data_IF_396798241309
#
_entry.id   IF_396798241309
#
_cell.length_a   1.000
_cell.length_b   1.000
_cell.length_c   1.000
_cell.angle_alpha   90.00
_cell.angle_beta   90.00
_cell.angle_gamma   90.00
#
_symmetry.space_group_name_H-M   'P 1'
#
loop_
_entity.id
_entity.type
_entity.pdbx_description
1 polymer ?
#
# COMPACT_ATOMS: atom_id res chain seq x y z
N UNK A 1 -7.69 -43.95 35.01
CA UNK A 1 -7.62 -42.47 35.42
C UNK A 1 -7.43 -41.37 34.93
N UNK A 2 -8.19 -41.26 34.05
CA UNK A 2 -7.99 -39.97 33.20
C UNK A 2 -7.72 -38.72 33.40
N UNK A 3 -6.83 -38.19 33.45
CA UNK A 3 -6.66 -36.78 33.87
C UNK A 3 -6.95 -35.64 32.90
N UNK A 4 -8.05 -34.85 32.74
CA UNK A 4 -8.33 -34.22 31.79
C UNK A 4 -7.92 -32.88 31.77
N UNK A 5 -6.09 -32.76 31.20
CA UNK A 5 -5.87 -31.49 30.99
C UNK A 5 -6.99 -30.45 30.16
N UNK A 6 -7.53 -29.18 30.55
CA UNK A 6 -8.07 -28.36 30.13
C UNK A 6 -7.38 -26.96 29.54
N UNK A 7 -7.86 -27.23 27.74
CA UNK A 7 -7.29 -26.76 26.73
C UNK A 7 -7.70 -25.48 26.73
N UNK A 8 -6.24 -24.34 26.98
CA UNK A 8 -7.00 -22.61 27.13
C UNK A 8 -7.47 -22.68 25.57
N UNK A 9 -8.40 -21.23 25.70
CA UNK A 9 -9.02 -21.10 24.89
C UNK A 9 -7.99 -20.02 24.18
N UNK A 10 -7.50 -20.15 22.72
CA UNK A 10 -6.84 -19.37 21.84
C UNK A 10 -7.94 -18.48 21.26
N UNK A 11 -7.49 -17.05 21.66
CA UNK A 11 -7.75 -16.06 21.38
C UNK A 11 -8.19 -15.96 20.04
N UNK A 12 -9.25 -15.34 19.29
CA UNK A 12 -10.19 -15.36 18.08
C UNK A 12 -9.59 -13.84 17.49
N UNK A 13 -8.77 -13.36 17.71
CA UNK A 13 -8.17 -11.78 17.00
C UNK A 13 -7.22 -11.60 16.34
N UNK A 14 -6.72 -12.21 15.63
CA UNK A 14 -5.42 -11.97 14.67
C UNK A 14 -5.97 -12.35 13.30
N UNK A 15 -6.72 -11.41 12.61
CA UNK A 15 -6.18 -11.63 10.96
C UNK A 15 -4.98 -11.90 10.61
N UNK A 16 -4.85 -12.95 9.40
CA UNK A 16 -3.43 -12.93 9.06
C UNK A 16 -2.90 -11.60 8.08
N UNK A 17 -1.14 -11.84 8.48
CA UNK A 17 -0.79 -10.67 7.79
C UNK A 17 0.39 -10.77 7.04
N UNK A 18 -0.07 -10.29 5.94
CA UNK A 18 1.40 -10.35 4.64
C UNK A 18 2.74 -10.37 6.08
N UNK A 19 4.11 -11.03 5.38
CA UNK A 19 5.23 -10.74 5.51
C UNK A 19 5.87 -9.01 5.92
N UNK A 20 4.88 -7.87 5.16
CA UNK A 20 5.61 -6.90 5.35
C UNK A 20 4.34 -6.40 6.23
N UNK A 21 3.25 -6.99 6.83
CA UNK A 21 2.67 -6.31 7.83
C UNK A 21 1.47 -5.85 7.63
N UNK A 22 0.51 -6.07 6.35
CA UNK A 22 -0.28 -5.35 5.59
C UNK A 22 -1.70 -6.29 6.14
N UNK A 23 -2.25 -6.55 6.78
CA UNK A 23 -3.64 -7.15 7.51
C UNK A 23 -4.25 -8.09 6.08
N UNK A 24 -4.51 -8.91 6.44
CA UNK A 24 -5.67 -9.65 5.26
C UNK A 24 -7.04 -9.08 5.35
N UNK A 25 -7.78 -9.32 4.41
CA UNK A 25 -9.35 -8.58 4.47
C UNK A 25 -10.21 -10.09 4.64
N UNK A 26 -11.04 -9.51 5.70
CA UNK A 26 -11.89 -11.38 5.91
C UNK A 26 -12.62 -11.41 5.11
N UNK A 27 -12.05 -12.82 3.98
CA UNK A 27 -13.23 -13.26 3.12
C UNK A 27 -14.27 -13.67 3.87
N UNK A 28 -15.67 -13.40 3.25
CA UNK A 28 -16.79 -13.69 3.82
C UNK A 28 -17.33 -14.69 2.87
N UNK A 29 -17.23 -16.00 3.06
CA UNK A 29 -18.02 -17.09 1.95
C UNK A 29 -19.70 -17.63 2.08
N UNK A 30 -19.76 -17.87 3.57
CA UNK A 30 -21.25 -17.49 3.57
C UNK A 30 -21.72 -16.92 5.13
N UNK A 31 -22.60 -15.77 4.16
CA UNK A 31 -23.14 -14.94 5.40
C UNK A 31 -23.62 -15.25 6.52
N UNK A 32 -24.24 -16.45 6.62
CA UNK A 32 -25.10 -16.80 7.63
C UNK A 32 -23.97 -17.41 8.79
N UNK A 33 -22.62 -17.55 8.26
CA UNK A 33 -21.81 -17.89 9.33
C UNK A 33 -21.43 -16.91 10.39
N UNK A 34 -21.83 -15.61 9.70
CA UNK A 34 -21.13 -14.22 10.75
C UNK A 34 -22.47 -13.51 10.90
N UNK A 35 -23.55 -13.91 10.30
CA UNK A 35 -24.86 -12.95 10.63
C UNK A 35 -25.90 -14.32 10.66
N UNK A 36 -26.27 -15.01 11.75
CA UNK A 36 -27.61 -15.94 12.69
C UNK A 36 -28.69 -14.93 12.75
N UNK A 37 -28.37 -13.65 13.27
CA UNK A 37 -30.37 -12.94 13.39
C UNK A 37 -30.09 -11.31 12.62
N UNK A 38 -31.16 -11.05 12.55
CA UNK A 38 -31.31 -9.18 12.18
C UNK A 38 -30.88 -8.13 12.70
N UNK A 39 -30.27 -8.41 14.34
CA UNK A 39 -29.96 -8.05 15.40
C UNK A 39 -28.26 -7.97 15.09
N UNK A 40 -27.83 -8.94 14.69
CA UNK A 40 -26.75 -9.10 14.28
C UNK A 40 -25.80 -8.28 12.88
N UNK A 41 -26.34 -8.24 11.80
CA UNK A 41 -26.06 -7.36 10.51
C UNK A 41 -25.50 -6.46 10.72
N UNK A 42 -26.40 -5.32 11.69
CA UNK A 42 -26.07 -3.73 12.21
C UNK A 42 -24.28 -3.80 13.03
N UNK A 43 -24.34 -4.73 14.02
CA UNK A 43 -22.83 -4.97 14.73
C UNK A 43 -21.82 -5.27 13.92
N UNK A 44 -22.22 -6.55 12.67
CA UNK A 44 -21.15 -7.04 12.37
C UNK A 44 -20.89 -6.20 10.52
N UNK A 45 -21.46 -5.71 10.05
CA UNK A 45 -21.36 -4.15 9.33
C UNK A 45 -20.64 -3.71 9.78
N UNK A 46 -21.09 -3.24 11.51
CA UNK A 46 -20.29 -2.15 11.90
C UNK A 46 -18.89 -2.28 12.70
N UNK A 47 -18.36 -4.19 12.97
CA UNK A 47 -17.14 -4.33 12.94
C UNK A 47 -16.83 -4.43 11.53
N UNK A 48 -17.21 -4.62 10.76
CA UNK A 48 -16.09 -4.74 9.15
C UNK A 48 -15.82 -3.18 8.73
N UNK A 49 -16.80 -2.54 9.44
CA UNK A 49 -16.87 -0.68 9.14
C UNK A 49 -15.80 -0.05 10.63
N UNK A 50 -15.67 -0.95 11.76
CA UNK A 50 -14.57 -0.62 12.61
C UNK A 50 -13.14 -1.16 12.21
N UNK A 51 -12.97 -1.91 12.25
CA UNK A 51 -11.67 -2.58 11.32
C UNK A 51 -11.16 -1.69 10.28
N UNK A 52 -12.32 -0.91 9.38
CA UNK A 52 -11.98 -0.11 8.34
C UNK A 52 -12.06 1.74 9.06
N UNK A 53 -12.68 1.70 10.21
CA UNK A 53 -12.58 3.54 10.61
C UNK A 53 -12.52 3.55 12.04
N UNK A 54 -11.67 4.45 12.82
CA UNK A 54 -11.74 5.17 14.02
C UNK A 54 -11.55 6.25 13.17
N UNK A 55 -12.42 7.48 12.65
CA UNK A 55 -12.94 8.34 12.86
C UNK A 55 -14.08 8.70 12.19
N UNK A 56 -15.42 8.98 13.19
CA UNK A 56 -16.68 9.70 13.14
C UNK A 56 -17.09 9.94 11.47
N UNK A 57 -18.52 9.97 11.19
CA UNK A 57 -19.94 9.83 12.02
C UNK A 57 -21.03 9.74 10.41
N UNK A 58 -22.30 9.49 10.40
CA UNK A 58 -23.60 9.53 10.46
C UNK A 58 -23.63 10.53 8.79
N UNK A 59 -23.84 9.96 7.72
CA UNK A 59 -24.61 10.75 6.92
C UNK A 59 -24.78 10.38 5.54
N UNK A 60 -25.67 9.62 5.03
CA UNK A 60 -25.84 9.02 4.18
C UNK A 60 -24.53 9.62 2.71
N UNK A 61 -23.74 8.66 2.47
CA UNK A 61 -22.76 8.29 1.39
C UNK A 61 -22.68 7.18 0.74
N UNK A 62 -22.50 7.03 -0.16
CA UNK A 62 -22.38 5.45 -1.06
C UNK A 62 -20.38 5.70 -1.52
N UNK A 63 -20.02 6.64 -0.16
CA UNK A 63 -18.43 6.53 -0.79
C UNK A 63 -17.26 5.95 0.81
N UNK A 64 -17.72 5.05 1.57
CA UNK A 64 -17.38 4.43 2.56
C UNK A 64 -16.96 3.45 2.84
N UNK A 65 -15.90 3.15 1.27
CA UNK A 65 -15.46 2.22 1.20
C UNK A 65 -13.74 2.52 1.60
N UNK A 66 -13.21 1.74 2.10
CA UNK A 66 -12.00 1.29 2.47
C UNK A 66 -10.41 2.27 3.37
N UNK A 67 -11.43 3.14 3.66
CA UNK A 67 -10.26 4.28 3.98
C UNK A 67 -8.72 4.12 4.66
N UNK A 68 -8.47 3.05 5.08
CA UNK A 68 -6.99 2.86 5.20
C UNK A 68 -6.76 2.03 4.21
N UNK A 69 -7.07 1.05 3.65
CA UNK A 69 -6.54 0.46 2.40
C UNK A 69 -6.06 1.63 1.52
N UNK A 70 -6.94 2.63 1.38
CA UNK A 70 -6.66 3.36 0.23
C UNK A 70 -5.92 4.27 0.66
N UNK A 71 -5.64 4.96 1.88
CA UNK A 71 -4.39 5.68 2.93
C UNK A 71 -3.06 5.35 1.99
N UNK A 72 -3.00 3.42 2.53
CA UNK A 72 -1.59 3.25 2.74
C UNK A 72 -1.67 2.48 0.53
N UNK A 73 -2.63 2.82 -0.20
CA UNK A 73 -2.16 2.76 -1.62
C UNK A 73 -1.61 4.15 -2.16
N UNK A 74 -2.55 5.13 -1.42
CA UNK A 74 -1.71 6.41 -1.68
C UNK A 74 -0.71 6.56 -0.86
N UNK A 75 -0.35 6.11 0.15
CA UNK A 75 0.82 6.73 0.44
C UNK A 75 2.22 6.00 -0.28
N UNK A 76 1.44 4.17 -0.65
CA UNK A 76 2.36 3.62 -1.53
C UNK A 76 2.79 4.33 -2.87
N UNK A 77 1.59 4.56 -3.60
CA UNK A 77 1.65 5.59 -5.03
C UNK A 77 2.35 6.18 -4.81
N UNK A 78 2.45 6.91 -3.97
CA UNK A 78 3.41 8.65 -3.60
C UNK A 78 5.01 8.29 -3.42
N UNK A 79 5.47 7.35 -2.72
CA UNK A 79 6.68 6.60 -2.34
C UNK A 79 7.42 6.22 -3.60
N UNK A 80 6.30 4.80 -4.16
CA UNK A 80 6.49 4.82 -5.77
C UNK A 80 7.11 5.60 -6.81
N UNK A 81 6.15 6.44 -6.82
CA UNK A 81 6.10 7.62 -7.88
C UNK A 81 7.44 8.62 -7.72
N UNK A 82 7.91 9.03 -6.44
CA UNK A 82 9.45 9.48 -5.83
C UNK A 82 10.20 8.43 -5.96
N UNK A 83 10.38 7.49 -6.18
CA UNK A 83 11.36 6.17 -6.13
C UNK A 83 11.41 6.22 -7.64
N UNK A 84 10.48 6.01 -8.66
CA UNK A 84 10.35 6.26 -9.90
C UNK A 84 10.86 7.34 -10.94
N UNK A 85 11.16 8.54 -10.18
CA UNK A 85 11.75 9.75 -10.59
C UNK A 85 13.32 9.96 -10.10
N UNK A 86 13.47 9.39 -8.98
CA UNK A 86 15.08 9.34 -8.31
C UNK A 86 15.78 8.14 -9.04
N UNK A 87 15.37 7.18 -9.12
CA UNK A 87 16.23 5.50 -10.01
C UNK A 87 17.09 6.48 -11.36
N UNK A 88 16.23 6.88 -12.26
CA UNK A 88 16.89 7.26 -13.57
C UNK A 88 18.39 8.41 -13.18
N UNK A 89 17.76 9.60 -11.60
CA UNK A 89 19.35 10.40 -11.59
C UNK A 89 20.29 9.30 -10.86
N UNK A 90 19.85 8.24 -10.15
CA UNK A 90 20.72 7.91 -9.66
C UNK A 90 21.52 7.05 -10.68
N UNK A 91 21.04 6.78 -11.58
CA UNK A 91 22.21 5.63 -12.61
C UNK A 91 22.52 6.78 -13.52
N UNK A 92 22.45 7.95 -13.91
CA UNK A 92 22.65 8.92 -14.55
C UNK A 92 24.22 9.31 -13.59
N UNK A 93 24.05 9.42 -13.09
CA UNK A 93 25.04 9.72 -11.69
C UNK A 93 26.06 9.05 -11.51
N UNK A 94 25.56 7.26 -11.47
CA UNK A 94 26.84 6.53 -11.45
C UNK A 94 27.35 5.94 -12.84
N UNK A 95 26.70 6.36 -13.86
CA UNK A 95 27.63 6.67 -15.23
C UNK A 95 28.17 7.68 -15.91
N UNK A 96 27.82 8.75 -14.75
CA UNK A 96 28.74 9.49 -14.95
C UNK A 96 30.34 8.90 -14.16
N UNK A 97 29.84 8.72 -13.24
CA UNK A 97 31.58 8.07 -12.23
C UNK A 97 32.07 7.37 -12.93
N UNK A 98 31.17 6.31 -13.42
CA UNK A 98 31.62 5.16 -14.20
C UNK A 98 32.55 5.91 -15.69
N UNK A 99 32.00 7.24 -16.34
CA UNK A 99 32.94 7.67 -17.47
C UNK A 99 34.34 8.33 -17.09
N UNK A 100 34.03 8.77 -15.82
CA UNK A 100 35.47 9.20 -14.81
C UNK A 100 36.26 8.76 -14.82
N UNK A 101 35.60 6.90 -14.29
CA UNK A 101 36.67 5.97 -13.60
C UNK A 101 37.58 5.74 -15.59
N UNK A 102 36.56 5.26 -16.15
CA UNK A 102 36.86 4.92 -17.56
C UNK A 102 38.22 5.55 -18.02
N UNK A 103 37.89 7.15 -17.92
CA UNK A 103 38.87 8.23 -18.42
C UNK A 103 40.16 8.50 -17.64
N UNK A 104 40.19 7.94 -16.23
CA UNK A 104 41.53 7.99 -15.18
C UNK A 104 42.34 7.43 -15.74
N UNK A 105 42.97 6.95 -16.72
CA UNK A 105 43.47 6.27 -17.36
C UNK A 105 44.30 6.72 -18.85
N UNK A 106 43.71 8.00 -18.95
CA UNK A 106 43.73 8.79 -20.22
C UNK A 106 43.81 10.40 -19.81
N UNK A 107 45.00 10.77 -20.03
CA UNK A 107 45.61 12.12 -19.79
C UNK A 107 45.10 13.19 -20.45
N UNK A 108 43.72 12.93 -20.99
CA UNK A 108 43.09 14.18 -22.31
C UNK A 108 42.11 14.92 -21.38
N UNK A 109 42.33 16.17 -21.22
CA UNK A 109 41.07 16.82 -20.52
C UNK A 109 39.76 17.00 -20.75
N UNK A 110 38.80 16.42 -19.84
CA UNK A 110 37.61 16.74 -20.78
C UNK A 110 37.10 18.41 -21.03
N UNK A 111 36.53 18.64 -22.25
CA UNK A 111 36.13 19.78 -21.90
C UNK A 111 34.51 19.60 -21.61
N UNK A 112 33.80 20.12 -21.09
CA UNK A 112 32.64 20.08 -20.39
C UNK A 112 31.62 21.69 -20.60
N UNK A 113 30.51 21.70 -20.50
CA UNK A 113 30.11 22.76 -20.71
C UNK A 113 28.94 22.70 -19.17
N UNK A 114 29.28 23.47 -18.15
CA UNK A 114 29.20 23.56 -16.66
C UNK A 114 28.12 24.55 -16.77
N UNK A 115 27.04 24.33 -15.90
CA UNK A 115 25.77 25.39 -15.43
C UNK A 115 26.28 26.17 -14.32
N UNK A 116 26.26 27.14 -14.38
CA UNK A 116 26.48 27.98 -13.33
C UNK A 116 25.09 28.59 -12.62
N UNK A 117 24.17 28.78 -13.58
CA UNK A 117 22.60 29.26 -13.22
C UNK A 117 21.77 28.66 -14.52
N UNK A 118 20.42 28.53 -14.02
CA UNK A 118 19.68 28.05 -15.11
C UNK A 118 19.75 28.40 -16.95
N UNK A 119 20.57 29.33 -17.20
CA UNK A 119 20.29 30.10 -18.42
C UNK A 119 22.09 30.09 -18.53
N UNK A 120 22.66 30.12 -17.76
CA UNK A 120 24.37 30.44 -18.06
C UNK A 120 24.66 29.57 -17.93
N UNK A 121 25.87 29.11 -18.98
CA UNK A 121 26.73 27.86 -18.93
C UNK A 121 28.27 28.70 -19.31
N UNK A 122 29.18 27.50 -18.74
CA UNK A 122 30.60 28.29 -19.00
C UNK A 122 31.58 26.39 -19.86
N UNK A 123 31.86 27.25 -20.47
CA UNK A 123 32.90 25.85 -20.78
C UNK A 123 34.25 25.92 -20.15
N UNK A 124 34.83 24.33 -19.19
CA UNK A 124 35.57 24.56 -18.44
C UNK A 124 36.02 22.99 -19.23
N UNK A 125 37.34 22.88 -19.03
CA UNK A 125 38.53 22.21 -19.11
C UNK A 125 38.84 21.29 -17.55
N UNK A 126 38.28 19.87 -17.42
CA UNK A 126 38.45 18.90 -16.12
C UNK A 126 39.66 18.42 -16.37
N UNK A 127 40.73 18.35 -15.61
CA UNK A 127 41.73 18.14 -15.83
C UNK A 127 41.14 16.12 -15.03
N UNK A 128 42.23 15.30 -14.91
CA UNK A 128 41.79 13.91 -14.67
C UNK A 128 41.57 13.86 -12.99
N UNK A 129 40.90 13.81 -12.23
CA UNK A 129 39.95 13.78 -10.81
C UNK A 129 40.36 12.32 -10.07
N UNK A 130 41.02 12.66 -8.86
CA UNK A 130 40.73 10.86 -8.15
C UNK A 130 39.11 10.78 -7.56
N UNK A 131 38.79 11.91 -7.44
CA UNK A 131 37.82 11.90 -6.18
C UNK A 131 36.24 12.60 -6.42
N UNK A 132 35.19 12.37 -6.47
CA UNK A 132 33.87 13.26 -6.56
C UNK A 132 33.25 13.96 -5.36
N UNK A 133 32.27 15.05 -5.54
CA UNK A 133 31.91 15.24 -4.21
C UNK A 133 30.05 14.63 -4.29
N UNK A 134 29.80 14.32 -3.69
CA UNK A 134 28.46 13.49 -3.54
C UNK A 134 27.58 14.27 -2.05
N UNK A 135 26.59 14.62 -2.74
CA UNK A 135 25.75 15.51 -1.74
C UNK A 135 24.38 14.53 -1.22
N UNK A 136 24.49 14.19 -0.03
CA UNK A 136 23.43 13.22 1.08
C UNK A 136 22.50 13.34 1.34
N UNK A 137 22.55 14.71 0.99
CA UNK A 137 21.38 15.37 2.16
C UNK A 137 21.42 15.91 3.01
N UNK A 138 20.37 16.73 3.82
CA UNK A 138 20.35 17.39 5.15
C UNK A 138 21.80 18.30 4.88
N UNK A 139 21.62 19.40 4.24
CA UNK A 139 22.70 20.22 3.52
C UNK A 139 24.16 19.41 3.85
N UNK A 140 24.52 18.30 3.71
CA UNK A 140 25.63 17.32 3.60
C UNK A 140 26.30 17.04 2.19
N UNK A 141 27.17 17.46 1.80
CA UNK A 141 28.59 16.85 0.61
C UNK A 141 29.31 16.17 1.53
N UNK A 142 29.98 15.28 1.08
CA UNK A 142 31.14 14.50 0.91
C UNK A 142 31.79 13.76 -0.01
N UNK A 143 33.13 14.21 -0.12
CA UNK A 143 34.17 13.75 -1.11
C UNK A 143 34.05 12.46 -1.26
N UNK A 144 34.17 11.56 -2.04
CA UNK A 144 34.90 9.89 -2.28
C UNK A 144 34.99 9.68 -3.32
N UNK A 145 36.49 8.67 -3.22
CA UNK A 145 37.49 8.20 -4.08
C UNK A 145 36.46 7.21 -4.96
N UNK A 146 36.43 7.99 -6.36
CA UNK A 146 35.51 7.37 -7.73
C UNK A 146 35.33 5.79 -7.35
N UNK A 147 36.10 5.00 -6.81
CA UNK A 147 35.94 3.18 -6.72
C UNK A 147 34.62 3.46 -5.27
N UNK A 148 35.13 4.11 -4.90
CA UNK A 148 34.12 4.06 -3.14
C UNK A 148 32.37 4.66 -3.84
N UNK A 149 32.67 6.04 -4.61
CA UNK A 149 31.41 5.98 -5.12
C UNK A 149 30.64 5.64 -5.76
N UNK A 150 31.58 4.94 -7.20
CA UNK A 150 30.96 3.69 -7.29
C UNK A 150 29.98 2.79 -6.68
N UNK A 151 30.48 1.97 -5.75
CA UNK A 151 30.37 0.82 -5.12
C UNK A 151 28.98 1.87 -3.98
N UNK A 152 29.11 2.87 -3.69
CA UNK A 152 28.09 3.71 -2.76
C UNK A 152 26.95 3.59 -3.88
N UNK A 153 27.06 4.34 -4.56
CA UNK A 153 26.02 4.75 -6.01
C UNK A 153 24.99 3.09 -6.52
N UNK A 154 26.05 2.16 -6.68
CA UNK A 154 25.70 1.01 -6.99
C UNK A 154 25.03 0.22 -6.03
N UNK A 155 25.21 0.56 -4.67
CA UNK A 155 24.69 -0.31 -3.61
C UNK A 155 23.25 0.64 -3.24
N UNK A 156 23.10 1.58 -3.25
CA UNK A 156 22.20 3.02 -3.09
C UNK A 156 21.18 2.54 -4.56
N UNK A 157 21.29 2.40 -5.42
CA UNK A 157 20.75 1.80 -6.92
C UNK A 157 20.27 0.46 -6.56
N UNK A 158 20.69 0.07 -6.28
CA UNK A 158 20.09 -1.69 -5.85
C UNK A 158 19.10 -1.70 -4.92
N UNK A 159 19.46 -0.57 -3.44
CA UNK A 159 18.26 -1.06 -2.94
C UNK A 159 16.79 0.13 -2.99
N UNK A 160 17.41 1.42 -3.65
CA UNK A 160 16.29 1.67 -4.91
C UNK A 160 15.08 0.89 -5.33
N UNK A 161 15.63 -0.12 -5.98
CA UNK A 161 14.73 -0.72 -7.26
C UNK A 161 14.56 -1.91 -6.52
N UNK A 162 15.05 -2.57 -5.49
CA UNK A 162 14.56 -3.65 -4.49
C UNK A 162 13.53 -2.90 -3.77
N UNK A 163 13.52 -1.42 -3.44
CA UNK A 163 12.20 -0.36 -2.74
C UNK A 163 11.13 -0.55 -3.84
N UNK A 164 11.18 -0.87 -5.04
CA UNK A 164 10.47 0.10 -6.08
C UNK A 164 9.56 -1.91 -6.32
N UNK A 165 10.80 -2.68 -6.44
CA UNK A 165 9.80 -4.11 -6.51
C UNK A 165 8.85 -4.20 -5.46
N UNK A 166 9.28 -4.32 -4.14
CA UNK A 166 8.71 -3.99 -2.96
C UNK A 166 7.07 -3.43 -2.92
N UNK A 167 7.26 -1.80 -3.19
CA UNK A 167 6.46 -1.19 -3.49
C UNK A 167 5.29 -1.70 -4.16
N UNK A 168 5.50 -2.23 -5.85
CA UNK A 168 4.67 -2.39 -6.74
C UNK A 168 3.92 -3.64 -6.54
N UNK A 169 4.70 -4.70 -5.17
CA UNK A 169 4.13 -5.76 -5.02
C UNK A 169 2.48 -5.54 -4.11
N UNK A 170 3.45 -5.00 -2.92
CA UNK A 170 2.59 -4.35 -1.53
C UNK A 170 1.35 -3.60 -2.42
N UNK A 171 1.31 -2.81 -3.57
CA UNK A 171 -0.03 -2.16 -4.10
C UNK A 171 -0.74 -3.30 -4.94
N UNK A 172 -0.26 -4.19 -5.57
CA UNK A 172 -0.96 -5.32 -6.52
C UNK A 172 -1.90 -5.91 -5.20
N UNK A 173 -0.79 -6.32 -3.75
CA UNK A 173 -1.76 -6.90 -2.75
C UNK A 173 -3.10 -6.19 -2.43
N UNK A 174 -2.82 -4.83 -2.14
CA UNK A 174 -3.47 -3.94 -1.90
C UNK A 174 -4.98 -3.75 -2.71
N UNK A 175 -4.67 -3.48 -3.70
CA UNK A 175 -5.83 -3.82 -5.04
C UNK A 175 -6.84 -4.96 -4.70
N UNK A 176 -5.50 -6.39 -4.71
CA UNK A 176 -6.77 -7.52 -4.11
C UNK A 176 -7.29 -7.92 -3.29
N UNK A 177 -7.28 -7.20 -1.50
CA UNK A 177 -7.47 -6.78 -0.84
C UNK A 177 -8.74 -5.63 -1.11
N UNK A 178 -8.74 -4.62 -1.71
CA UNK A 178 -9.87 -3.83 -1.64
C UNK A 178 -10.60 -4.58 -2.80
N UNK A 179 -10.50 -5.14 -3.67
CA UNK A 179 -11.69 -5.97 -4.36
C UNK A 179 -12.28 -7.01 -3.49
N UNK A 180 -11.73 -7.57 -2.63
CA UNK A 180 -12.02 -9.00 -1.96
C UNK A 180 -12.78 -8.32 -0.82
N UNK A 181 -12.90 -7.18 -0.09
CA UNK A 181 -13.74 -6.63 0.28
C UNK A 181 -15.04 -5.83 0.25
N UNK A 182 -14.70 -5.03 -1.43
CA UNK A 182 -15.65 -4.67 -1.97
C UNK A 182 -16.85 -5.68 -2.39
N UNK A 183 -16.52 -7.11 -2.55
CA UNK A 183 -17.31 -8.24 -2.60
C UNK A 183 -17.38 -8.96 -1.33
N UNK A 184 -17.28 -8.75 -0.62
CA UNK A 184 -17.64 -9.21 0.83
C UNK A 184 -18.81 -8.13 1.32
N UNK A 185 -18.82 -7.12 1.13
CA UNK A 185 -19.62 -5.51 1.82
C UNK A 185 -20.83 -6.32 0.72
N UNK A 186 -20.77 -6.50 -0.23
CA UNK A 186 -21.78 -6.51 -1.64
C UNK A 186 -22.77 -7.83 -1.45
N UNK A 187 -22.21 -8.62 -0.67
CA UNK A 187 -22.75 -9.94 -0.16
C UNK A 187 -23.10 -9.52 1.00
N UNK A 188 -22.89 -9.40 1.85
CA UNK A 188 -23.76 -8.92 3.16
C UNK A 188 -24.98 -7.71 2.66
N UNK A 189 -24.93 -6.89 1.89
CA UNK A 189 -25.90 -5.88 1.13
C UNK A 189 -27.14 -7.03 0.68
N UNK A 190 -26.26 -7.87 -0.09
CA UNK A 190 -27.17 -8.50 -0.73
C UNK A 190 -28.32 -9.41 0.12
N UNK A 191 -27.54 -9.83 1.14
CA UNK A 191 -28.28 -10.91 2.03
C UNK A 191 -29.16 -9.74 3.01
N UNK A 192 -29.06 -8.97 2.88
CA UNK A 192 -29.74 -7.77 4.11
C UNK A 192 -30.84 -7.43 3.36
N UNK A 193 -30.97 -7.35 1.96
CA UNK A 193 -32.25 -7.23 0.95
C UNK A 193 -33.01 -8.32 1.29
N UNK A 194 -32.38 -9.67 0.85
CA UNK A 194 -33.24 -10.94 0.56
C UNK A 194 -34.08 -10.90 1.83
N UNK A 195 -33.40 -10.49 3.13
CA UNK A 195 -33.82 -10.60 4.15
C UNK A 195 -35.03 -9.92 4.81
N UNK A 196 -35.10 -8.37 4.45
CA UNK A 196 -36.12 -7.43 4.60
C UNK A 196 -37.15 -7.80 3.62
N UNK A 197 -37.08 -8.09 2.17
CA UNK A 197 -37.99 -9.01 1.12
C UNK A 197 -38.51 -10.30 1.99
N UNK A 198 -38.02 -10.96 2.06
CA UNK A 198 -38.76 -12.26 2.90
C UNK A 198 -39.69 -11.74 4.17
N UNK A 199 -39.12 -10.83 5.53
CA UNK A 199 -39.62 -10.22 6.13
C UNK A 199 -40.92 -9.94 5.57
N UNK A 200 -40.89 -8.73 4.83
CA UNK A 200 -42.09 -8.01 3.86
C UNK A 200 -43.34 -8.63 3.52
N UNK A 201 -42.87 -9.81 2.77
CA UNK A 201 -43.77 -11.20 2.43
C UNK A 201 -44.32 -11.72 3.84
N UNK A 202 -43.34 -12.48 4.56
CA UNK A 202 -44.47 -12.79 6.05
C UNK A 202 -45.24 -11.72 6.60
N UNK A 203 -44.96 -10.52 6.54
CA UNK A 203 -45.70 -9.31 7.29
C UNK A 203 -47.31 -9.45 6.46
N UNK A 204 -47.13 -9.40 4.83
CA UNK A 204 -48.08 -9.44 3.97
C UNK A 204 -48.92 -10.52 4.08
N UNK A 205 -48.27 -12.02 4.23
CA UNK A 205 -49.26 -13.34 4.40
C UNK A 205 -49.62 -12.93 6.02
N UNK A 206 -49.56 -12.35 6.89
CA UNK A 206 -49.63 -12.47 8.09
C UNK A 206 -51.17 -11.54 8.51
N UNK A 207 -50.81 -10.13 7.56
CA UNK A 207 -52.03 -9.22 7.32
C UNK A 207 -53.24 -9.90 6.36
N UNK A 208 -53.00 -10.79 5.65
CA UNK A 208 -53.98 -11.45 4.61
C UNK A 208 -54.44 -12.68 5.52
N UNK A 209 -54.28 -13.39 6.35
CA UNK A 209 -54.63 -14.48 7.42
C UNK A 209 -55.84 -13.48 7.93
N UNK A 210 -55.35 -12.46 8.46
CA UNK A 210 -55.79 -11.66 9.53
C UNK A 210 -57.19 -11.21 9.14
N UNK A 211 -56.93 -10.66 8.43
CA UNK A 211 -58.33 -10.14 7.16
C UNK A 211 -58.90 -11.56 6.70
N UNK A 212 -59.03 -12.33 6.71
CA UNK A 212 -59.86 -13.67 6.37
C UNK A 212 -60.49 -14.31 7.33
N UNK A 213 -60.21 -14.22 8.50
CA UNK A 213 -61.05 -14.68 9.84
C UNK A 213 -61.63 -14.02 10.57
N UNK A 214 -62.08 -12.71 9.58
CA UNK A 214 -62.75 -11.35 10.33
C UNK A 214 -63.92 -11.26 9.76
N UNK A 215 -64.25 -12.23 8.44
CA UNK A 215 -65.81 -12.15 8.10
C UNK A 215 -66.58 -13.39 8.26
#
# INVERSE_FOLDING_TARGET
MASKGKEAATSKDATPTNPRGIPYAPFVDKVEDYVTTRDDVEPTLRSFQEMISSRYRIGADRAWRGRKYQFMEMNLQKRMGGLKEKIPDIQKTLDSVKFLKLRKDDDEAIETTFELNDTLYSKAKIPATEEVYIWLGANVMLSYPIDEAETLLSSKLSTAKTSLSNCEEDLDFLREQITTMEVAVARVYNWEVVQKRKDKAVEEEENKKVKSQGD
#
